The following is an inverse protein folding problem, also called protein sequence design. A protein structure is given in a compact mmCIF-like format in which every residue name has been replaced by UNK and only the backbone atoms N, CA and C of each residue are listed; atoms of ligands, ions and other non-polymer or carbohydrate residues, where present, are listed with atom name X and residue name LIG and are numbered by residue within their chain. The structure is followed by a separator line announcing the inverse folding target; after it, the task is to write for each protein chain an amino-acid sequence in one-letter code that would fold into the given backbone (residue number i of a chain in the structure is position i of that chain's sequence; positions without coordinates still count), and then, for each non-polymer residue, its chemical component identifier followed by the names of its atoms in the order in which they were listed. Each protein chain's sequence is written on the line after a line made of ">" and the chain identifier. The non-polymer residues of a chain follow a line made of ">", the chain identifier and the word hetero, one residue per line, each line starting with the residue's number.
data_IF_628816726083
#
_entry.id   IF_628816726083
#
_cell.length_a   1.000
_cell.length_b   1.000
_cell.length_c   1.000
_cell.angle_alpha   90.00
_cell.angle_beta   90.00
_cell.angle_gamma   90.00
#
_symmetry.space_group_name_H-M   'P 1'
#
loop_
_entity.id
_entity.type
_entity.pdbx_description
1 polymer ?
#
# COMPACT_ATOMS: atom_id res chain seq x y z
N UNK A 1 -22.94 0.60 -14.90
CA UNK A 1 -21.29 0.54 -14.61
C UNK A 1 -21.23 -0.67 -13.88
N UNK A 2 -20.80 -1.97 -14.70
CA UNK A 2 -21.07 -2.88 -14.49
C UNK A 2 -19.31 -2.98 -14.14
N UNK A 3 -19.32 -3.45 -12.60
CA UNK A 3 -18.06 -4.03 -12.16
C UNK A 3 -17.91 -5.38 -12.53
N UNK A 4 -16.68 -5.81 -13.58
CA UNK A 4 -16.97 -7.17 -13.56
C UNK A 4 -15.74 -8.02 -12.71
N UNK A 5 -16.50 -8.95 -12.02
CA UNK A 5 -15.49 -9.72 -10.98
C UNK A 5 -14.61 -10.33 -11.46
N UNK A 6 -14.91 -10.96 -13.03
CA UNK A 6 -13.55 -11.41 -13.54
C UNK A 6 -12.37 -10.93 -14.31
N UNK A 7 -12.87 -9.82 -14.24
CA UNK A 7 -11.33 -8.72 -14.66
C UNK A 7 -10.24 -9.16 -13.65
N UNK A 8 -9.29 -9.91 -14.62
CA UNK A 8 -7.87 -10.27 -13.72
C UNK A 8 -6.98 -8.78 -13.92
N UNK A 9 -6.95 -8.30 -12.57
CA UNK A 9 -6.27 -7.20 -12.21
C UNK A 9 -4.83 -7.50 -12.65
N UNK A 10 -4.02 -7.07 -13.51
CA UNK A 10 -2.33 -7.08 -13.51
C UNK A 10 -2.06 -6.62 -12.03
N UNK A 11 -1.11 -7.48 -11.52
CA UNK A 11 -0.23 -6.91 -10.42
C UNK A 11 0.96 -6.27 -11.11
N UNK A 12 0.77 -4.90 -11.17
CA UNK A 12 2.24 -4.12 -11.60
C UNK A 12 3.25 -3.79 -10.16
N UNK A 13 4.74 -3.66 -10.70
CA UNK A 13 5.65 -3.42 -9.40
C UNK A 13 5.34 -2.09 -8.41
N UNK A 14 4.95 -1.36 -9.33
CA UNK A 14 4.64 0.11 -8.92
C UNK A 14 3.21 -0.29 -7.64
N UNK A 15 2.29 -1.27 -7.30
CA UNK A 15 1.49 -1.57 -6.43
C UNK A 15 2.03 -2.21 -5.44
N UNK A 16 3.25 -2.63 -5.55
CA UNK A 16 4.41 -3.00 -4.78
C UNK A 16 4.88 -2.08 -3.37
N UNK A 17 5.51 -1.22 -4.81
CA UNK A 17 6.33 0.05 -4.82
C UNK A 17 5.02 0.94 -3.54
N UNK A 18 3.84 1.28 -3.96
CA UNK A 18 3.25 2.15 -3.70
C UNK A 18 2.54 1.94 -1.81
N UNK A 19 2.32 0.06 -1.92
CA UNK A 19 1.42 -0.83 -0.43
C UNK A 19 3.59 -0.50 0.62
N UNK A 20 4.49 -0.95 0.11
CA UNK A 20 5.64 -0.50 1.00
C UNK A 20 6.02 0.83 1.26
N UNK A 21 5.74 1.89 0.48
CA UNK A 21 6.21 3.35 0.99
C UNK A 21 5.27 3.59 2.28
N UNK A 22 3.85 3.24 2.22
CA UNK A 22 2.69 3.37 2.92
C UNK A 22 3.14 2.17 4.30
N UNK A 23 3.33 1.39 4.05
CA UNK A 23 3.94 0.68 5.36
C UNK A 23 5.10 1.75 6.16
N UNK A 24 6.29 2.18 4.87
CA UNK A 24 7.49 2.32 5.42
C UNK A 24 7.11 3.62 6.97
N UNK A 25 5.82 5.04 6.24
CA UNK A 25 5.82 5.49 6.31
C UNK A 25 4.36 5.85 7.93
N UNK A 26 3.78 4.30 7.96
CA UNK A 26 3.05 4.05 9.10
C UNK A 26 4.33 3.76 10.38
N UNK A 27 5.00 2.56 9.68
CA UNK A 27 5.90 2.41 10.64
C UNK A 27 6.49 3.34 11.09
N UNK A 28 7.47 4.73 10.53
CA UNK A 28 8.09 5.91 10.72
C UNK A 28 7.29 6.45 11.95
N UNK A 29 5.51 6.50 11.81
CA UNK A 29 4.73 7.39 12.44
C UNK A 29 4.63 6.70 13.82
N UNK A 30 4.53 5.42 13.72
CA UNK A 30 4.76 4.38 15.07
C UNK A 30 5.85 4.82 15.98
N UNK A 31 7.24 4.66 15.15
CA UNK A 31 8.63 5.12 15.93
C UNK A 31 8.04 6.03 16.58
N UNK A 32 7.82 7.21 15.64
CA UNK A 32 8.00 8.33 16.52
C UNK A 32 7.05 8.50 17.42
N UNK A 33 6.21 7.92 17.50
CA UNK A 33 4.54 8.04 18.38
C UNK A 33 5.29 7.35 20.11
N UNK A 34 6.69 6.80 19.58
CA UNK A 34 6.92 5.51 21.06
C UNK A 34 8.49 6.40 21.18
N UNK A 35 8.98 7.19 20.33
CA UNK A 35 10.24 7.64 20.94
C UNK A 35 10.41 9.26 20.97
N UNK A 36 9.16 10.14 20.71
CA UNK A 36 8.47 11.48 20.67
C UNK A 36 7.79 11.40 22.00
#
# INVERSE_FOLDING_TARGET
>A
MGFNPHQKTRKSAWDYLFVASALLVAAGLLVWAFLG
#
